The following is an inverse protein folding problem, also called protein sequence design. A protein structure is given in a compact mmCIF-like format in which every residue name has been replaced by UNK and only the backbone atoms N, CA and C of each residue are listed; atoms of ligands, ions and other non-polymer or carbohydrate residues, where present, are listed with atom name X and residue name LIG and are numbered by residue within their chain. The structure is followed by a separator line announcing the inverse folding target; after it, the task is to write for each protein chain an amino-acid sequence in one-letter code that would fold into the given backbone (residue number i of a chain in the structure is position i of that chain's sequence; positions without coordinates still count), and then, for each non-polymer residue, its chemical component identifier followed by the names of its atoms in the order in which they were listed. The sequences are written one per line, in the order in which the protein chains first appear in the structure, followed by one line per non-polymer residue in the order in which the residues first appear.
data_IF_898384823959
#
_entry.id   IF_898384823959
#
_cell.length_a   1.000
_cell.length_b   1.000
_cell.length_c   1.000
_cell.angle_alpha   90.00
_cell.angle_beta   90.00
_cell.angle_gamma   90.00
#
_symmetry.space_group_name_H-M   'P 1'
#
loop_
_entity.id
_entity.type
_entity.pdbx_description
1 polymer ?
#
# COMPACT_ATOMS: atom_id res chain seq x y z
N UNK A 1 13.04 27.83 -26.45
CA UNK A 1 13.60 28.08 -24.73
C UNK A 1 13.04 26.81 -24.07
N UNK A 2 13.95 26.23 -23.03
CA UNK A 2 13.14 25.53 -22.21
C UNK A 2 13.59 25.83 -20.86
N UNK A 3 12.29 25.89 -20.33
CA UNK A 3 11.67 26.54 -19.23
C UNK A 3 11.85 25.67 -18.05
N UNK A 4 12.94 25.98 -16.90
CA UNK A 4 13.21 25.01 -16.09
C UNK A 4 13.23 25.49 -14.62
N UNK A 5 12.37 24.55 -13.90
CA UNK A 5 11.85 24.72 -12.59
C UNK A 5 12.74 24.25 -11.18
N UNK A 6 12.88 25.29 -10.27
CA UNK A 6 14.13 24.99 -9.18
C UNK A 6 12.91 25.06 -8.04
N UNK A 7 13.23 24.22 -6.92
CA UNK A 7 12.82 24.44 -5.34
C UNK A 7 14.08 24.82 -4.66
N UNK A 8 13.68 26.28 -4.19
CA UNK A 8 14.69 26.56 -3.31
C UNK A 8 14.38 27.09 -1.58
N UNK A 9 13.30 26.36 -1.32
CA UNK A 9 12.59 25.85 0.15
C UNK A 9 11.66 25.11 0.13
N UNK A 10 12.21 24.41 1.36
CA UNK A 10 10.94 23.20 1.82
C UNK A 10 10.42 23.90 3.09
N UNK A 11 8.95 23.32 3.42
CA UNK A 11 8.71 23.68 4.49
C UNK A 11 8.83 22.58 5.34
N UNK A 12 9.30 22.00 6.48
CA UNK A 12 9.20 21.08 7.69
C UNK A 12 8.26 20.94 8.72
N UNK A 13 7.42 20.21 8.66
CA UNK A 13 6.25 19.99 10.15
C UNK A 13 6.83 18.74 10.73
N UNK A 14 6.69 18.77 12.02
CA UNK A 14 7.66 17.89 12.99
C UNK A 14 6.07 17.95 13.92
N UNK A 15 5.84 16.74 13.54
CA UNK A 15 4.96 15.99 14.71
C UNK A 15 5.21 15.03 15.72
N UNK A 16 4.69 14.87 16.72
CA UNK A 16 5.19 14.25 18.59
C UNK A 16 4.43 12.39 17.63
N UNK A 17 4.95 11.86 18.56
CA UNK A 17 4.87 10.73 18.50
C UNK A 17 3.26 10.53 19.07
N UNK A 18 2.31 9.88 18.65
CA UNK A 18 1.05 9.07 18.73
C UNK A 18 0.39 7.60 18.42
N UNK A 19 -0.68 7.44 19.07
CA UNK A 19 -1.05 6.40 18.19
C UNK A 19 -1.81 6.90 17.01
N UNK A 20 -1.38 5.76 15.89
CA UNK A 20 -2.25 5.85 14.58
C UNK A 20 -2.96 4.31 14.26
N UNK A 21 -4.21 3.98 14.12
CA UNK A 21 -4.76 3.29 13.96
C UNK A 21 -4.92 3.04 12.21
N UNK A 22 -4.42 4.18 11.45
CA UNK A 22 -3.53 3.64 10.46
C UNK A 22 -2.25 2.86 10.06
N UNK A 23 -1.80 2.94 10.75
CA UNK A 23 0.32 2.39 10.78
C UNK A 23 0.12 1.19 10.99
N UNK A 24 -0.96 0.43 10.95
CA UNK A 24 -1.02 -1.20 11.12
C UNK A 24 -0.04 -1.86 10.90
N UNK A 25 0.56 -2.41 11.90
CA UNK A 25 1.62 -3.61 11.86
C UNK A 25 1.41 -4.42 11.29
N UNK A 26 2.26 -5.35 10.27
CA UNK A 26 2.03 -6.78 10.15
C UNK A 26 2.21 -7.56 10.89
N UNK A 27 2.61 -7.43 12.03
CA UNK A 27 3.07 -8.32 13.40
C UNK A 27 1.72 -7.83 14.69
N UNK A 28 2.51 -8.28 15.65
CA UNK A 28 1.55 -8.00 16.77
C UNK A 28 1.99 -6.48 17.49
N UNK A 29 1.04 -6.07 18.28
CA UNK A 29 1.22 -4.96 18.96
C UNK A 29 0.89 -3.83 18.49
N UNK A 30 0.72 -2.63 19.39
CA UNK A 30 -0.02 -1.14 19.09
C UNK A 30 0.30 -0.44 17.66
N UNK A 31 -0.81 -0.32 16.83
CA UNK A 31 -0.17 0.77 15.50
C UNK A 31 0.48 2.16 16.31
N UNK A 32 1.18 2.59 15.86
CA UNK A 32 1.90 3.85 16.19
C UNK A 32 2.63 4.98 14.93
N UNK A 33 2.36 6.47 15.38
CA UNK A 33 1.70 7.12 14.05
C UNK A 33 2.29 8.47 14.67
N UNK A 34 1.92 9.51 13.95
CA UNK A 34 1.69 11.12 14.18
C UNK A 34 0.74 11.39 14.86
N UNK A 35 1.17 12.97 16.12
CA UNK A 35 0.03 13.57 16.24
C UNK A 35 -1.00 14.51 15.58
N UNK A 36 -1.84 14.40 15.89
CA UNK A 36 -2.74 15.30 15.08
C UNK A 36 -2.38 16.34 14.38
N UNK A 37 -1.53 17.29 15.63
CA UNK A 37 -1.14 18.24 15.29
C UNK A 37 0.91 18.40 15.52
N UNK A 38 1.21 19.24 14.40
CA UNK A 38 2.70 19.72 14.69
C UNK A 38 3.16 20.21 15.65
N UNK A 39 4.04 19.88 16.40
CA UNK A 39 4.83 20.49 17.78
C UNK A 39 5.83 21.28 16.95
N UNK A 40 6.15 21.48 15.89
CA UNK A 40 6.69 22.44 15.20
C UNK A 40 7.00 22.30 13.95
N UNK A 41 7.40 23.80 13.31
CA UNK A 41 7.59 23.89 11.66
C UNK A 41 9.14 24.45 11.46
N UNK A 42 9.28 24.18 10.66
CA UNK A 42 10.71 24.91 10.14
C UNK A 42 10.47 25.26 8.53
N UNK A 43 11.27 25.80 8.13
CA UNK A 43 11.76 26.73 7.28
C UNK A 43 13.37 26.27 6.84
N UNK A 44 13.42 24.86 5.68
CA UNK A 44 14.66 25.04 4.86
C UNK A 44 14.49 25.76 3.43
N UNK A 45 16.17 26.23 3.53
CA UNK A 45 16.82 26.79 2.10
C UNK A 45 17.63 25.47 1.57
N UNK A 46 16.63 24.73 0.48
CA UNK A 46 17.58 23.78 -0.26
C UNK A 46 18.99 24.32 -1.45
N UNK A 47 18.88 25.28 -1.29
CA UNK A 47 19.87 25.96 -2.27
C UNK A 47 21.27 26.25 -1.42
N UNK A 48 21.04 25.83 -0.35
CA UNK A 48 22.18 26.09 0.31
C UNK A 48 23.34 24.35 -0.09
N UNK A 49 24.74 24.18 0.20
CA UNK A 49 25.46 22.97 -0.21
C UNK A 49 25.08 21.86 0.68
N UNK A 50 24.75 21.81 1.89
CA UNK A 50 24.05 20.76 2.96
C UNK A 50 23.69 19.47 2.55
N UNK A 51 24.72 18.45 2.60
CA UNK A 51 23.68 17.24 1.96
C UNK A 51 22.93 17.04 2.86
N UNK A 52 21.41 17.09 2.77
CA UNK A 52 20.40 16.63 2.96
C UNK A 52 20.20 15.05 2.35
N UNK A 53 21.06 14.75 1.22
CA UNK A 53 21.26 13.45 0.60
C UNK A 53 22.21 12.43 1.38
N UNK A 54 22.17 12.28 2.82
CA UNK A 54 22.23 10.71 3.07
C UNK A 54 21.66 10.63 2.92
N UNK A 55 22.12 9.53 1.75
CA UNK A 55 20.86 8.00 1.44
C UNK A 55 20.76 6.86 2.22
N UNK A 56 20.07 7.35 3.63
CA UNK A 56 19.60 6.43 4.17
C UNK A 56 18.26 5.54 3.35
N UNK A 57 19.22 4.27 2.52
CA UNK A 57 19.20 3.40 2.33
C UNK A 57 17.55 2.59 2.22
N UNK A 58 17.26 2.23 3.73
CA UNK A 58 15.94 1.88 4.41
C UNK A 58 15.71 2.64 5.80
N UNK A 59 14.13 2.83 5.50
CA UNK A 59 13.55 3.52 7.24
C UNK A 59 13.71 2.43 7.86
N UNK A 60 14.01 2.72 9.28
CA UNK A 60 14.13 1.70 10.49
C UNK A 60 12.48 1.53 10.64
N UNK A 61 12.37 0.00 11.02
CA UNK A 61 10.74 0.18 11.70
C UNK A 61 11.21 -0.45 13.03
N UNK A 62 9.86 0.08 13.95
CA UNK A 62 10.02 -0.19 15.27
C UNK A 62 9.55 -1.65 15.85
N UNK A 63 9.72 -2.11 16.53
CA UNK A 63 9.07 -3.67 16.97
C UNK A 63 8.49 -3.79 18.24
N UNK A 64 8.07 -4.33 18.32
CA UNK A 64 6.76 -4.76 19.78
C UNK A 64 7.01 -4.15 20.51
N UNK A 65 7.97 -4.20 21.31
CA UNK A 65 8.64 -3.41 22.82
C UNK A 65 8.94 -2.20 22.23
N UNK A 66 9.22 -1.82 21.14
CA UNK A 66 9.64 -0.55 20.81
C UNK A 66 8.76 -0.01 20.68
N UNK A 67 7.29 -0.13 19.99
CA UNK A 67 5.91 0.50 20.11
C UNK A 67 5.26 0.77 21.18
N UNK A 68 5.43 -0.47 22.10
CA UNK A 68 4.91 -0.62 23.85
C UNK A 68 5.76 1.38 24.31
N UNK A 69 7.22 0.47 24.14
CA UNK A 69 7.55 2.14 24.98
C UNK A 69 7.45 3.55 24.69
N UNK A 70 6.94 3.66 23.48
CA UNK A 70 6.80 4.97 22.56
C UNK A 70 5.64 5.36 23.05
N UNK A 71 4.66 4.23 23.01
CA UNK A 71 3.63 5.10 23.61
C UNK A 71 3.27 4.95 24.92
N UNK A 72 4.28 4.24 25.78
CA UNK A 72 4.48 4.79 27.68
C UNK A 72 5.14 5.82 27.49
N UNK A 73 5.96 6.84 26.49
CA UNK A 73 6.74 7.79 27.11
C UNK A 73 5.52 8.63 26.36
N UNK A 74 4.60 8.39 25.48
CA UNK A 74 3.36 9.74 25.03
C UNK A 74 2.48 9.29 26.19
N UNK A 75 2.65 9.14 27.09
CA UNK A 75 1.60 8.63 28.29
C UNK A 75 0.19 8.33 27.94
N UNK A 76 0.29 7.62 27.27
CA UNK A 76 -0.67 5.90 27.05
C UNK A 76 -0.67 5.05 28.36
N UNK A 77 -1.74 4.77 28.99
CA UNK A 77 -1.55 3.55 29.88
C UNK A 77 -1.93 2.29 29.15
N UNK A 78 -1.43 1.70 29.84
CA UNK A 78 -1.69 0.04 29.56
C UNK A 78 -2.82 -0.54 29.16
N UNK A 79 -4.09 0.16 29.26
CA UNK A 79 -5.25 -0.16 28.96
C UNK A 79 -5.22 0.15 28.11
N UNK A 80 -5.04 1.42 27.82
CA UNK A 80 -5.43 2.20 26.01
C UNK A 80 -4.51 1.85 24.42
N UNK A 81 -2.87 1.31 25.54
CA UNK A 81 -2.28 0.92 24.56
C UNK A 81 -2.72 -0.96 24.05
N UNK A 82 -3.37 -1.83 25.59
CA UNK A 82 -3.96 -2.66 25.12
C UNK A 82 -5.41 -2.62 23.88
N UNK A 83 -6.03 -1.78 24.00
CA UNK A 83 -7.54 -1.52 23.46
C UNK A 83 -7.00 -1.24 21.93
N UNK A 84 -5.53 -0.91 21.59
CA UNK A 84 -5.35 -0.52 20.42
C UNK A 84 -4.59 -1.68 19.76
N UNK A 85 -3.90 -2.32 20.69
CA UNK A 85 -3.83 -3.89 20.13
C UNK A 85 -4.80 -4.69 19.48
N UNK A 86 -5.98 -5.23 20.33
CA UNK A 86 -6.86 -5.35 20.39
C UNK A 86 -8.17 -5.16 18.52
N UNK A 87 -8.21 -3.79 18.76
CA UNK A 87 -8.40 -2.93 17.47
C UNK A 87 -7.51 -2.98 16.01
N UNK A 88 -6.08 -3.16 16.20
CA UNK A 88 -5.62 -3.69 15.13
C UNK A 88 -5.39 -4.63 14.88
N UNK A 89 -5.95 -5.64 15.62
CA UNK A 89 -6.52 -7.28 15.34
C UNK A 89 -7.48 -7.38 14.77
N UNK A 90 -8.44 -6.71 14.82
CA UNK A 90 -9.54 -6.68 14.72
C UNK A 90 -9.71 -6.06 12.86
N UNK A 91 -9.06 -4.84 12.61
CA UNK A 91 -8.67 -4.39 11.69
C UNK A 91 -7.64 -5.25 10.52
N UNK A 92 -7.10 -6.17 11.23
CA UNK A 92 -6.28 -6.98 10.45
C UNK A 92 -7.25 -8.40 9.74
N UNK A 93 -7.79 -8.94 11.03
CA UNK A 93 -8.92 -10.04 10.34
C UNK A 93 -10.04 -9.31 8.94
N UNK A 94 -10.42 -8.31 9.25
CA UNK A 94 -11.58 -7.55 8.43
C UNK A 94 -10.74 -7.51 7.34
N UNK A 95 -9.56 -6.93 6.94
CA UNK A 95 -8.59 -6.64 5.67
C UNK A 95 -8.30 -7.95 5.30
N UNK A 96 -8.04 -9.36 5.87
CA UNK A 96 -7.91 -10.86 5.66
C UNK A 96 -8.90 -10.98 4.91
N UNK A 97 -10.27 -11.03 5.22
CA UNK A 97 -11.56 -11.40 4.97
C UNK A 97 -11.68 -10.77 3.47
N UNK A 98 -11.25 -9.74 3.30
CA UNK A 98 -11.27 -8.89 2.08
C UNK A 98 -10.58 -9.44 1.34
N UNK A 99 -9.24 -9.71 1.34
CA UNK A 99 -8.81 -10.15 0.05
C UNK A 99 -9.48 -11.61 -0.06
N UNK A 100 -9.44 -12.27 0.87
CA UNK A 100 -10.59 -14.06 0.89
C UNK A 100 -11.38 -13.75 -0.02
N UNK A 101 -12.57 -12.84 -0.22
CA UNK A 101 -13.36 -12.35 -1.03
C UNK A 101 -13.12 -12.06 -2.20
N UNK A 102 -11.97 -11.00 -2.75
CA UNK A 102 -11.23 -10.73 -3.59
C UNK A 102 -10.69 -11.28 -4.40
N UNK A 103 -9.99 -12.60 -3.41
CA UNK A 103 -9.94 -13.80 -4.56
C UNK A 103 -10.69 -14.84 -4.92
N UNK A 104 -11.48 -14.80 -4.14
CA UNK A 104 -12.67 -15.84 -4.70
C UNK A 104 -13.41 -15.42 -5.77
N UNK A 105 -13.48 -13.87 -5.95
CA UNK A 105 -14.18 -13.50 -6.97
C UNK A 105 -13.65 -13.33 -8.12
N UNK A 106 -12.03 -12.92 -7.97
CA UNK A 106 -10.56 -13.50 -9.61
C UNK A 106 -10.80 -14.98 -9.59
N UNK A 107 -10.74 -16.00 -9.02
CA UNK A 107 -11.23 -17.44 -9.12
C UNK A 107 -12.25 -18.10 -9.87
N UNK A 108 -13.52 -17.26 -9.32
CA UNK A 108 -14.91 -17.57 -10.28
C UNK A 108 -14.36 -16.62 -11.48
N UNK A 109 -13.92 -15.35 -11.46
CA UNK A 109 -13.99 -14.71 -13.21
C UNK A 109 -13.22 -15.93 -14.33
N UNK A 110 -12.10 -16.01 -13.33
CA UNK A 110 -11.06 -17.26 -14.06
C UNK A 110 -11.57 -18.13 -14.64
N UNK A 111 -12.29 -19.36 -13.66
CA UNK A 111 -13.42 -20.32 -13.72
C UNK A 111 -14.05 -20.09 -15.27
N UNK A 112 -14.92 -19.11 -15.23
CA UNK A 112 -15.99 -18.54 -16.01
C UNK A 112 -15.23 -18.37 -17.49
N UNK A 113 -14.19 -17.63 -17.38
CA UNK A 113 -13.26 -17.06 -19.23
C UNK A 113 -12.75 -18.40 -19.53
N UNK A 114 -12.12 -19.59 -18.78
CA UNK A 114 -11.80 -20.51 -19.31
C UNK A 114 -12.82 -21.95 -19.45
N UNK A 115 -14.40 -21.70 -19.33
CA UNK A 115 -15.51 -22.45 -19.73
C UNK A 115 -15.89 -21.77 -20.55
N UNK A 116 -15.76 -20.77 -21.06
CA UNK A 116 -16.24 -19.71 -22.11
C UNK A 116 -15.58 -20.12 -23.41
N UNK A 117 -13.96 -19.88 -23.03
CA UNK A 117 -13.09 -20.51 -24.22
C UNK A 117 -13.30 -21.95 -24.48
N UNK A 118 -14.05 -23.07 -23.81
CA UNK A 118 -13.98 -24.15 -24.19
C UNK A 118 -15.34 -24.50 -24.74
N UNK A 119 -16.26 -23.22 -24.57
CA UNK A 119 -17.45 -23.39 -25.28
C UNK A 119 -17.26 -22.58 -26.57
N UNK A 120 -16.92 -21.77 -27.23
CA UNK A 120 -16.45 -21.61 -28.91
C UNK A 120 -16.49 -22.55 -29.53
N UNK A 121 -17.03 -22.73 -30.28
CA UNK A 121 -16.73 -23.93 -31.46
C UNK A 121 -15.79 -23.29 -32.16
N UNK A 122 -14.58 -24.62 -32.56
CA UNK A 122 -13.52 -24.40 -33.46
C UNK A 122 -14.22 -24.18 -35.08
N UNK A 123 -14.08 -23.17 -35.63
CA UNK A 123 -14.82 -22.77 -36.79
C UNK A 123 -13.91 -23.29 -37.65
N UNK A 124 -13.89 -24.43 -38.56
CA UNK A 124 -13.25 -25.06 -38.80
C UNK A 124 -13.32 -24.20 -40.41
N UNK A 125 -11.87 -23.82 -40.61
CA UNK A 125 -12.16 -22.95 -42.06
C UNK A 125 -11.95 -23.94 -43.24
N UNK A 126 -13.09 -25.34 -43.19
CA UNK A 126 -13.50 -25.82 -44.37
C UNK A 126 -14.91 -25.46 -45.42
N UNK A 127 -14.06 -24.60 -46.31
CA UNK A 127 -15.43 -24.31 -47.41
C UNK A 127 -14.72 -23.10 -48.16
N UNK A 128 -13.60 -23.78 -48.96
CA UNK A 128 -12.62 -23.36 -49.96
C UNK A 128 -13.26 -23.91 -51.34
N UNK A 129 -14.68 -23.21 -52.12
CA UNK A 129 -14.80 -23.48 -53.47
C UNK A 129 -13.87 -23.63 -54.43
N UNK A 130 -13.42 -25.33 -54.62
CA UNK A 130 -12.70 -25.36 -55.45
C UNK A 130 -13.45 -25.18 -57.26
N UNK A 131 -13.00 -23.79 -57.65
CA UNK A 131 -13.06 -23.68 -59.29
C UNK A 131 -12.74 -24.17 -60.18
N UNK A 132 -13.50 -25.23 -60.63
CA UNK A 132 -13.78 -25.96 -61.84
C UNK A 132 -13.47 -25.63 -63.35
N UNK A 133 -12.04 -25.84 -63.18
CA UNK A 133 -11.62 -25.67 -64.69
C UNK A 133 -12.33 -26.62 -65.61
N UNK A 134 -13.17 -26.29 -66.33
CA UNK A 134 -13.03 -27.40 -67.76
C UNK A 134 -12.69 -26.59 -68.89
N UNK A 135 -11.95 -27.01 -69.57
CA UNK A 135 -11.13 -26.57 -70.73
C UNK A 135 -11.55 -28.15 -71.46
N UNK A 136 -12.35 -28.03 -72.73
CA UNK A 136 -11.55 -28.30 -73.82
C UNK A 136 -12.81 -27.92 -74.63
#
# INVERSE_FOLDING_TARGET
MTKRLAFTTATIYVFDLDHGGSALPADTGPPVGLARRHSRQERIDLTSPVSWATKRSRVRKFDHNERMNLLKAANYSMKEIAAFCFDAIDIRKSRLATLDEIEAKRQARRRKLIHNARRLPQHTADDCPLEQDTKT
#
